data_IF_784040359389
#
_entry.id   IF_784040359389
#
_cell.length_a   1.000
_cell.length_b   1.000
_cell.length_c   1.000
_cell.angle_alpha   90.00
_cell.angle_beta   90.00
_cell.angle_gamma   90.00
#
_symmetry.space_group_name_H-M   'P 1'
#
loop_
_entity.id
_entity.type
_entity.pdbx_description
1 polymer ?
#
# COMPACT_ATOMS: atom_id res chain seq x y z
N UNK A 1 14.69 -15.80 -15.81
CA UNK A 1 15.31 -14.62 -14.47
C UNK A 1 14.37 -14.04 -14.22
N UNK A 2 13.99 -14.10 -12.81
CA UNK A 2 13.04 -13.61 -12.25
C UNK A 2 13.43 -12.22 -11.82
N UNK A 3 12.63 -11.39 -12.61
CA UNK A 3 12.59 -9.42 -12.74
C UNK A 3 12.35 -8.95 -11.68
N UNK A 4 12.27 -9.77 -10.39
CA UNK A 4 12.08 -8.91 -9.12
C UNK A 4 13.48 -8.15 -8.83
N UNK A 5 13.43 -6.73 -9.24
CA UNK A 5 14.74 -6.45 -8.38
C UNK A 5 13.88 -6.06 -7.00
N UNK A 6 15.52 -6.23 -6.10
CA UNK A 6 14.78 -6.10 -4.50
C UNK A 6 15.04 -5.01 -4.30
N UNK A 7 13.41 -4.58 -3.69
CA UNK A 7 13.56 -3.21 -3.19
C UNK A 7 15.11 -3.05 -1.72
N UNK A 8 15.37 -1.66 -2.37
CA UNK A 8 16.27 -1.31 -1.04
C UNK A 8 15.98 -0.65 0.04
N UNK A 9 16.46 -1.06 1.47
CA UNK A 9 15.67 -0.73 2.81
C UNK A 9 15.06 0.76 2.40
N UNK A 10 15.63 1.48 1.37
CA UNK A 10 15.00 2.82 1.52
C UNK A 10 13.85 3.24 0.89
N UNK A 11 13.98 2.38 -0.47
CA UNK A 11 12.74 2.28 -1.52
C UNK A 11 11.55 1.07 -0.11
N UNK A 12 12.09 0.62 0.28
CA UNK A 12 10.79 -0.27 1.19
C UNK A 12 10.41 0.63 2.35
N UNK A 13 11.33 1.77 2.97
CA UNK A 13 10.44 2.20 3.93
C UNK A 13 9.94 3.60 3.32
N UNK A 14 10.12 4.11 2.13
CA UNK A 14 9.05 5.09 1.06
C UNK A 14 8.25 4.66 0.91
N UNK A 15 8.09 3.11 0.73
CA UNK A 15 6.80 2.52 -0.12
C UNK A 15 5.86 2.37 1.03
N UNK A 16 6.10 1.90 2.68
CA UNK A 16 5.53 1.41 3.47
C UNK A 16 5.00 2.91 3.83
N UNK A 17 5.71 4.07 3.96
CA UNK A 17 5.69 5.10 4.60
C UNK A 17 4.01 5.90 3.46
N UNK A 18 3.87 6.09 2.15
CA UNK A 18 3.27 5.72 1.20
C UNK A 18 1.71 5.19 1.46
N UNK A 19 2.14 3.66 2.12
CA UNK A 19 0.83 3.11 2.06
C UNK A 19 0.11 3.62 3.80
N UNK A 20 0.91 3.93 4.63
CA UNK A 20 0.87 4.43 5.72
C UNK A 20 -0.55 5.75 5.35
N UNK A 21 -0.03 6.54 4.46
CA UNK A 21 -0.13 8.09 3.89
C UNK A 21 -1.63 7.72 3.63
N UNK A 22 -1.75 6.72 2.55
CA UNK A 22 -2.88 6.28 1.48
C UNK A 22 -4.20 5.74 2.54
N UNK A 23 -3.37 4.99 3.46
CA UNK A 23 -4.81 4.21 4.52
C UNK A 23 -5.32 5.74 5.25
N UNK A 24 -4.46 6.17 6.38
CA UNK A 24 -5.00 8.13 6.63
C UNK A 24 -6.26 8.84 5.82
N UNK A 25 -5.70 8.89 4.04
CA UNK A 25 -6.42 9.48 3.07
C UNK A 25 -8.01 9.08 2.93
N UNK A 26 -7.65 7.28 2.79
CA UNK A 26 -8.96 6.60 2.91
C UNK A 26 -9.74 7.09 4.21
N UNK A 27 -9.59 7.11 5.41
CA UNK A 27 -9.83 7.27 6.61
C UNK A 27 -10.65 9.07 6.61
N UNK A 28 -10.19 9.29 5.78
CA UNK A 28 -10.63 11.61 5.98
C UNK A 28 -10.91 12.13 5.20
N UNK A 29 -11.05 11.31 3.79
CA UNK A 29 -11.41 11.86 2.26
C UNK A 29 -13.09 11.79 2.56
N UNK A 30 -13.59 13.04 2.32
CA UNK A 30 -14.69 13.37 1.90
C UNK A 30 -14.99 13.42 0.68
N UNK A 31 -14.11 13.19 -0.34
CA UNK A 31 -14.64 13.36 -1.68
C UNK A 31 -14.40 12.13 -2.65
N UNK A 32 -15.64 11.17 -3.14
CA UNK A 32 -15.72 10.21 -3.42
C UNK A 32 -15.20 9.73 -4.50
N UNK A 33 -14.29 10.34 -5.57
CA UNK A 33 -13.47 10.17 -6.38
C UNK A 33 -11.94 10.13 -5.96
N UNK A 34 -11.44 10.94 -4.96
CA UNK A 34 -10.37 10.91 -4.23
C UNK A 34 -10.24 9.50 -3.39
N UNK A 35 -11.89 9.01 -2.57
CA UNK A 35 -11.66 7.80 -2.02
C UNK A 35 -11.65 6.18 -3.28
N UNK A 36 -11.95 6.62 -4.02
CA UNK A 36 -11.94 5.54 -5.24
C UNK A 36 -10.71 5.37 -5.74
N UNK A 37 -9.77 6.65 -6.15
CA UNK A 37 -8.50 6.59 -6.51
C UNK A 37 -7.78 5.80 -5.09
N UNK A 38 -7.67 6.54 -3.83
CA UNK A 38 -7.14 6.01 -3.20
C UNK A 38 -6.88 4.70 -2.67
N UNK A 39 -8.30 4.06 -3.00
CA UNK A 39 -8.70 2.22 -3.03
C UNK A 39 -7.52 1.96 -4.15
N UNK A 40 -7.79 1.99 -5.14
CA UNK A 40 -7.33 1.53 -5.97
C UNK A 40 -5.67 1.65 -6.14
N UNK A 41 -5.34 3.28 -5.51
CA UNK A 41 -3.23 2.88 -5.35
C UNK A 41 -2.93 2.22 -4.20
N UNK A 42 -3.94 1.42 -2.98
CA UNK A 42 -3.61 0.84 -1.77
C UNK A 42 -3.74 -0.37 -2.18
N UNK A 43 -4.40 -0.72 -3.26
CA UNK A 43 -4.79 -2.03 -3.96
C UNK A 43 -3.46 -2.91 -4.03
N UNK A 44 -3.07 -1.87 -5.40
CA UNK A 44 -2.00 -1.60 -6.23
C UNK A 44 -0.53 -2.03 -4.82
N UNK A 45 -0.41 -1.37 -4.46
CA UNK A 45 0.86 -0.64 -3.73
C UNK A 45 0.84 -2.36 -2.49
N UNK A 46 -0.48 -2.91 -1.86
CA UNK A 46 -0.32 -3.95 -1.15
C UNK A 46 -0.06 -4.91 -2.19
N UNK A 47 -0.18 -4.83 -3.26
CA UNK A 47 0.03 -6.49 -4.12
C UNK A 47 1.18 -6.66 -4.39
N UNK A 48 1.82 -5.11 -5.13
CA UNK A 48 3.14 -4.46 -5.00
C UNK A 48 4.42 -5.42 -3.62
N UNK A 49 3.76 -5.13 -2.66
CA UNK A 49 5.13 -5.27 -1.44
C UNK A 49 4.46 -6.65 -0.57
N UNK A 50 3.42 -7.45 -1.02
CA UNK A 50 3.38 -8.97 -0.83
C UNK A 50 4.19 -9.54 -2.01
N UNK A 51 4.18 -9.10 -3.03
CA UNK A 51 4.96 -9.53 -4.63
C UNK A 51 6.73 -9.75 -4.21
N UNK A 52 6.99 -8.94 -3.04
CA UNK A 52 8.46 -9.18 -2.89
C UNK A 52 8.67 -9.28 -1.12
N UNK A 53 7.46 -10.68 -0.87
CA UNK A 53 7.21 -11.13 0.30
C UNK A 53 8.01 -10.44 1.86
N UNK A 54 7.87 -9.44 1.80
CA UNK A 54 7.54 -8.07 2.78
C UNK A 54 6.95 -8.71 4.02
N UNK A 55 6.79 -9.38 4.72
CA UNK A 55 5.93 -9.69 6.01
C UNK A 55 5.24 -8.04 6.46
N UNK A 56 4.43 -7.87 5.88
CA UNK A 56 3.62 -6.77 6.49
C UNK A 56 2.69 -7.57 7.45
N UNK A 57 2.65 -7.60 8.64
CA UNK A 57 1.83 -7.35 9.87
C UNK A 57 0.24 -6.67 9.67
N UNK A 58 0.19 -6.19 8.67
CA UNK A 58 -1.51 -5.87 8.11
C UNK A 58 -2.38 -6.83 8.76
N UNK A 59 -2.68 -6.59 10.53
CA UNK A 59 -3.65 -7.04 11.02
C UNK A 59 -4.99 -6.60 10.12
N UNK A 60 -5.62 -7.39 9.15
CA UNK A 60 -6.77 -7.31 8.78
C UNK A 60 -8.28 -6.67 9.55
N UNK A 61 -8.23 -5.32 9.68
CA UNK A 61 -9.34 -4.78 10.03
C UNK A 61 -10.35 -4.56 9.41
N UNK A 62 -11.30 -5.37 8.58
CA UNK A 62 -12.42 -4.96 8.02
C UNK A 62 -12.67 -3.96 7.02
N UNK A 63 -12.02 -4.55 5.85
CA UNK A 63 -12.43 -3.74 4.48
C UNK A 63 -14.10 -4.97 4.15
N UNK A 64 -15.21 -4.28 4.74
CA UNK A 64 -16.68 -4.58 4.73
C UNK A 64 -17.06 -3.60 3.73
#
# INVERSE_FOLDING_TARGET
MNGQAELTAWQEQELKDSYARLLRLADTVEVPGVLAAVRSALAELHAALEGQALEFAFHSRDWA
#
